data_IF_881525946849
#
_entry.id   IF_881525946849
#
_cell.length_a   1.000
_cell.length_b   1.000
_cell.length_c   1.000
_cell.angle_alpha   90.00
_cell.angle_beta   90.00
_cell.angle_gamma   90.00
#
_symmetry.space_group_name_H-M   'P 1'
#
loop_
_entity.id
_entity.type
_entity.pdbx_description
1 polymer ?
#
# COMPACT_ATOMS: atom_id res chain seq x y z
N UNK A 1 10.24 -13.05 -2.18
CA UNK A 1 9.36 -11.99 -1.65
C UNK A 1 9.21 -11.94 -0.26
N UNK A 2 8.75 -10.82 0.27
CA UNK A 2 8.64 -10.33 1.87
C UNK A 2 7.10 -10.64 1.69
N UNK A 3 6.42 -10.61 3.33
CA UNK A 3 5.17 -10.35 4.12
C UNK A 3 4.92 -8.95 4.46
N UNK A 4 4.50 -8.26 4.01
CA UNK A 4 3.94 -6.77 4.74
C UNK A 4 2.45 -6.74 5.24
N UNK A 5 2.43 -5.77 5.86
CA UNK A 5 0.65 -5.45 6.31
C UNK A 5 0.53 -3.77 6.36
N UNK A 6 -0.59 -3.58 5.60
CA UNK A 6 -1.26 -2.25 5.53
C UNK A 6 -2.15 -1.95 6.91
N UNK A 7 -0.92 -0.76 7.41
CA UNK A 7 -1.52 -0.66 9.11
C UNK A 7 -2.87 0.02 9.76
N UNK A 8 -3.63 0.62 8.06
CA UNK A 8 -5.14 1.13 8.51
C UNK A 8 -6.01 0.14 8.59
N UNK A 9 -5.44 -1.06 8.29
CA UNK A 9 -6.45 -2.24 8.66
C UNK A 9 -6.25 -2.47 10.05
N UNK A 10 -5.81 -2.22 10.30
CA UNK A 10 -6.11 -2.45 11.99
C UNK A 10 -6.31 -0.98 12.87
N UNK A 11 -6.98 -1.72 13.93
CA UNK A 11 -7.39 -0.50 15.14
C UNK A 11 -6.81 -0.12 15.72
N UNK A 12 -6.37 0.74 16.44
CA UNK A 12 -5.64 0.93 17.50
C UNK A 12 -4.64 2.44 17.22
N UNK A 13 -3.79 2.88 18.29
CA UNK A 13 -2.44 4.07 17.94
C UNK A 13 -1.73 2.92 17.26
N UNK A 14 -0.88 4.00 16.85
CA UNK A 14 0.19 3.58 15.55
C UNK A 14 1.45 2.46 16.31
N UNK A 15 1.74 3.21 17.39
CA UNK A 15 2.78 2.31 18.35
C UNK A 15 2.49 0.31 18.75
N UNK A 16 0.79 0.46 18.89
CA UNK A 16 0.53 -0.98 19.00
C UNK A 16 0.54 -1.19 18.15
N UNK A 17 0.16 -0.89 17.12
CA UNK A 17 -0.19 -1.18 15.51
C UNK A 17 0.97 -2.06 14.86
N UNK A 18 2.02 -1.24 15.26
CA UNK A 18 3.58 -1.76 14.89
C UNK A 18 4.05 -2.97 15.81
N UNK A 19 4.28 -2.83 17.06
CA UNK A 19 3.96 -3.66 17.79
C UNK A 19 3.63 -4.91 17.56
N UNK A 20 1.87 -4.88 17.09
CA UNK A 20 1.55 -6.16 16.79
C UNK A 20 1.96 -6.89 15.65
N UNK A 21 1.97 -5.93 14.53
CA UNK A 21 2.93 -6.34 13.25
C UNK A 21 3.98 -7.29 13.16
N UNK A 22 4.87 -6.91 14.02
CA UNK A 22 6.33 -7.52 14.37
C UNK A 22 6.04 -8.39 14.78
N UNK A 23 5.43 -8.34 16.10
CA UNK A 23 4.87 -9.64 17.05
C UNK A 23 4.17 -10.91 16.52
N UNK A 24 3.40 -10.70 15.23
CA UNK A 24 2.78 -12.00 13.98
C UNK A 24 3.77 -12.48 12.66
N UNK A 25 5.09 -11.67 12.70
CA UNK A 25 6.38 -11.91 12.22
C UNK A 25 5.73 -11.52 10.26
N UNK A 26 5.35 -10.48 10.30
CA UNK A 26 5.29 -9.22 9.03
C UNK A 26 6.55 -8.76 8.76
N UNK A 27 7.30 -8.82 7.68
CA UNK A 27 8.63 -8.12 7.71
C UNK A 27 8.56 -6.54 7.48
N UNK A 28 7.41 -5.93 7.21
CA UNK A 28 7.14 -4.51 7.09
C UNK A 28 5.95 -3.76 7.12
N UNK A 29 5.53 -2.53 7.07
CA UNK A 29 4.18 -2.29 6.94
C UNK A 29 3.86 -0.73 5.61
N UNK A 30 3.08 -0.63 5.16
CA UNK A 30 2.27 0.68 4.27
C UNK A 30 1.59 1.25 5.65
N UNK A 31 1.78 2.41 5.73
CA UNK A 31 1.83 3.54 6.55
C UNK A 31 0.97 4.75 5.87
N UNK A 32 0.05 5.27 6.81
CA UNK A 32 -0.58 6.15 6.03
C UNK A 32 -0.46 7.61 7.03
N UNK A 33 0.02 8.89 6.29
CA UNK A 33 0.08 10.18 6.64
C UNK A 33 -0.72 10.52 8.31
N UNK A 34 -2.27 10.84 7.66
CA UNK A 34 -3.41 10.62 8.72
C UNK A 34 -2.96 9.77 9.95
N UNK A 35 -2.18 9.11 9.99
CA UNK A 35 -2.07 8.35 11.69
C UNK A 35 -0.85 7.93 12.11
N UNK A 36 0.09 8.72 11.68
CA UNK A 36 1.67 9.52 12.11
C UNK A 36 0.68 10.52 12.76
N UNK A 37 0.18 11.75 11.95
CA UNK A 37 -0.67 12.87 12.64
C UNK A 37 -1.51 12.50 13.51
N UNK A 38 -2.65 11.33 13.54
CA UNK A 38 -3.60 11.09 14.93
C UNK A 38 -2.36 10.35 15.58
N UNK A 39 -1.71 10.37 16.00
CA UNK A 39 -0.81 9.34 16.97
C UNK A 39 0.44 10.76 17.57
N UNK A 40 0.63 11.56 16.71
CA UNK A 40 1.03 13.15 17.52
C UNK A 40 2.48 12.98 17.11
N UNK A 41 2.99 11.69 15.88
CA UNK A 41 4.07 11.48 15.70
C UNK A 41 4.77 11.92 14.66
N UNK A 42 5.88 12.05 14.13
CA UNK A 42 6.79 12.68 13.08
C UNK A 42 7.31 11.23 12.44
N UNK A 43 7.67 11.77 11.28
CA UNK A 43 8.49 10.56 10.19
C UNK A 43 9.62 9.69 10.89
N UNK A 44 10.35 10.44 11.73
CA UNK A 44 11.45 9.99 12.00
C UNK A 44 11.20 9.05 13.56
N UNK A 45 10.08 9.37 14.13
CA UNK A 45 9.46 8.64 15.50
C UNK A 45 9.13 7.42 14.51
N UNK A 46 8.06 7.14 13.64
CA UNK A 46 7.88 5.93 13.25
C UNK A 46 8.89 5.36 12.31
N UNK A 47 10.13 5.64 11.81
CA UNK A 47 10.97 5.29 11.15
C UNK A 47 12.21 4.61 12.64
N UNK A 48 12.21 5.31 13.48
CA UNK A 48 12.88 4.60 14.77
C UNK A 48 12.12 3.72 15.41
N UNK A 49 10.65 3.55 15.59
CA UNK A 49 9.90 2.00 15.71
C UNK A 49 9.95 1.36 14.82
N UNK A 50 9.90 1.64 13.55
CA UNK A 50 10.07 0.81 12.68
C UNK A 50 11.38 -0.14 12.47
N UNK A 51 12.33 0.52 12.81
CA UNK A 51 13.90 -0.30 12.93
C UNK A 51 14.04 -1.15 14.19
N UNK A 52 13.64 -0.13 15.59
CA UNK A 52 13.63 -1.19 16.86
C UNK A 52 12.62 -2.16 16.67
N UNK A 53 11.48 -2.19 16.23
CA UNK A 53 11.01 -3.82 16.21
C UNK A 53 10.94 -4.34 14.74
N UNK A 54 12.11 -3.91 14.02
CA UNK A 54 12.85 -5.13 13.12
C UNK A 54 11.73 -4.91 12.08
N UNK A 55 10.86 -3.72 11.69
CA UNK A 55 10.00 -3.81 10.53
C UNK A 55 10.33 -2.71 9.50
N UNK A 56 10.56 -3.31 7.77
CA UNK A 56 11.20 -1.89 6.79
C UNK A 56 9.56 -1.51 6.55
N UNK A 57 9.58 -0.03 6.83
CA UNK A 57 8.65 1.29 5.96
C UNK A 57 8.69 0.90 4.69
N UNK A 58 7.37 -0.04 4.48
CA UNK A 58 7.47 -0.70 2.52
C UNK A 58 7.01 0.31 2.10
N UNK A 59 5.63 1.05 1.76
CA UNK A 59 4.89 2.38 1.43
C UNK A 59 4.25 3.56 1.93
N UNK A 60 4.35 4.49 1.56
CA UNK A 60 3.25 5.41 2.24
C UNK A 60 1.86 5.39 1.03
N UNK A 61 0.58 5.47 1.57
CA UNK A 61 -0.27 4.98 1.51
C UNK A 61 -1.63 6.05 1.69
N UNK A 62 -2.61 6.09 0.66
CA UNK A 62 -3.66 7.22 0.74
C UNK A 62 -3.66 8.11 -0.70
N UNK A 63 -4.72 9.02 0.11
CA UNK A 63 -4.79 10.26 -1.13
C UNK A 63 -5.93 10.90 -1.20
N UNK A 64 -6.26 12.34 -1.86
CA UNK A 64 -7.66 12.47 -1.82
C UNK A 64 -8.25 11.95 -3.49
N UNK A 65 -8.77 12.27 -4.07
CA UNK A 65 -9.60 11.98 -5.10
C UNK A 65 -8.42 12.12 -6.62
N UNK A 66 -8.05 11.79 -7.28
CA UNK A 66 -7.14 11.90 -8.54
C UNK A 66 -8.03 12.38 -9.67
N UNK A 67 -8.91 12.53 -9.87
CA UNK A 67 -10.37 12.56 -10.92
C UNK A 67 -11.01 13.56 -11.22
N UNK A 68 -11.34 14.39 -10.10
CA UNK A 68 -12.28 15.59 -9.61
C UNK A 68 -11.20 16.77 -9.99
N UNK A 69 -11.40 17.53 -11.23
CA UNK A 69 -10.23 18.96 -11.47
C UNK A 69 -10.44 19.86 -10.51
N UNK A 70 -11.35 19.67 -9.76
CA UNK A 70 -12.49 21.02 -8.71
C UNK A 70 -11.10 21.16 -7.80
N UNK A 71 -11.09 19.50 -7.22
CA UNK A 71 -9.72 18.78 -6.26
C UNK A 71 -8.14 19.07 -6.76
N UNK A 72 -7.90 19.07 -7.71
CA UNK A 72 -7.19 18.65 -8.73
C UNK A 72 -5.66 19.23 -7.61
N UNK A 73 -5.85 20.58 -7.79
CA UNK A 73 -4.59 21.08 -6.87
C UNK A 73 -4.05 20.53 -5.01
N UNK A 74 -4.92 20.27 -4.51
CA UNK A 74 -5.20 19.28 -3.36
C UNK A 74 -4.73 18.39 -3.39
N UNK A 75 -4.73 17.83 -4.20
CA UNK A 75 -4.67 16.44 -4.46
C UNK A 75 -3.05 16.33 -4.74
N UNK A 76 -2.65 17.25 -6.16
CA UNK A 76 -1.00 17.41 -6.45
C UNK A 76 -0.33 17.75 -4.92
N UNK A 77 -0.78 18.81 -4.35
CA UNK A 77 -0.53 18.96 -3.07
C UNK A 77 -0.19 17.89 -2.10
N UNK A 78 -1.11 17.04 -1.82
CA UNK A 78 -1.17 16.60 -0.44
C UNK A 78 0.19 15.20 -1.24
N UNK A 79 -0.15 14.99 -2.88
CA UNK A 79 0.68 13.96 -3.18
C UNK A 79 2.38 13.83 -3.17
N UNK A 80 2.33 15.60 -3.09
CA UNK A 80 4.32 15.72 -2.79
C UNK A 80 4.22 15.74 -1.36
N UNK A 81 3.33 15.79 -1.06
CA UNK A 81 3.63 15.49 0.62
C UNK A 81 3.95 14.11 1.37
N UNK A 82 3.45 13.12 0.57
CA UNK A 82 3.44 11.54 0.59
C UNK A 82 4.77 11.03 -0.11
N UNK A 83 5.04 11.96 -0.95
CA UNK A 83 6.71 11.75 -1.92
C UNK A 83 8.07 12.57 -1.19
N UNK A 84 7.49 13.69 -0.43
CA UNK A 84 8.19 13.76 0.70
C UNK A 84 8.59 12.84 1.88
N UNK A 85 6.94 12.57 2.43
CA UNK A 85 7.58 11.44 3.51
C UNK A 85 8.15 9.89 3.06
N UNK A 86 7.79 9.25 2.41
CA UNK A 86 8.32 8.19 1.81
C UNK A 86 9.89 8.49 1.55
N UNK A 87 10.34 9.68 1.30
CA UNK A 87 11.61 9.85 1.63
C UNK A 87 12.49 10.10 2.66
N UNK A 88 11.64 10.67 3.96
CA UNK A 88 12.37 10.67 5.55
C UNK A 88 11.75 9.26 5.59
N UNK A 89 11.10 8.79 5.86
CA UNK A 89 10.45 6.97 6.46
C UNK A 89 11.75 6.41 5.38
N UNK A 90 12.47 6.24 4.32
CA UNK A 90 13.19 5.96 3.88
C UNK A 90 12.60 4.58 2.38
N UNK A 91 11.16 4.62 2.12
CA UNK A 91 10.64 3.62 1.31
C UNK A 91 10.19 4.80 0.24
N UNK A 92 10.08 3.80 -0.80
CA UNK A 92 10.38 4.18 -2.17
C UNK A 92 9.14 4.06 -3.05
N UNK A 93 7.61 3.47 -2.37
CA UNK A 93 6.61 3.59 -2.92
C UNK A 93 5.30 4.37 -2.25
N UNK A 94 5.06 5.31 -3.11
CA UNK A 94 3.66 5.83 -2.68
C UNK A 94 2.93 5.36 -3.34
N UNK A 95 1.70 4.51 -3.00
CA UNK A 95 0.52 4.05 -2.94
C UNK A 95 -0.74 5.29 -4.09
N UNK A 96 -1.54 5.54 -4.99
CA UNK A 96 -2.77 6.35 -4.95
C UNK A 96 -4.05 5.04 -5.63
N UNK A 97 -5.22 5.48 -5.31
CA UNK A 97 -6.00 5.11 -5.94
C UNK A 97 -6.60 6.37 -6.67
N UNK A 98 -7.17 6.64 -7.69
CA UNK A 98 -8.02 7.62 -8.26
C UNK A 98 -9.18 8.14 -7.92
N UNK A 99 -9.92 7.11 -7.43
CA UNK A 99 -11.25 6.81 -6.80
C UNK A 99 -12.16 7.22 -8.13
N UNK A 100 -13.74 7.26 -7.49
CA UNK A 100 -14.74 7.52 -8.43
C UNK A 100 -14.74 8.61 -9.11
N UNK A 101 -15.52 9.08 -10.30
CA UNK A 101 -15.17 10.37 -10.48
C UNK A 101 -16.76 10.67 -10.27
N UNK A 102 -17.07 12.57 -9.99
CA UNK A 102 -18.35 12.64 -10.14
C UNK A 102 -19.72 12.88 -10.97
N UNK A 103 -20.28 12.24 -10.30
CA UNK A 103 -21.88 12.00 -11.29
C UNK A 103 -21.78 13.02 -12.78
N UNK A 104 -22.18 14.04 -12.37
CA UNK A 104 -21.59 15.43 -13.43
C UNK A 104 -20.52 15.68 -14.10
N UNK A 105 -19.26 14.77 -13.91
CA UNK A 105 -18.50 14.82 -15.23
C UNK A 105 -18.34 13.83 -16.03
N UNK A 106 -17.96 14.57 -17.18
CA UNK A 106 -17.91 13.26 -18.62
C UNK A 106 -16.97 12.46 -18.06
N UNK A 107 -16.83 11.17 -19.09
CA UNK A 107 -15.53 10.52 -18.84
C UNK A 107 -14.34 10.85 -19.43
N UNK A 108 -14.56 11.11 -20.36
CA UNK A 108 -13.63 11.90 -21.07
C UNK A 108 -12.65 13.24 -20.00
N UNK A 109 -13.16 13.84 -19.70
CA UNK A 109 -13.15 15.22 -18.75
C UNK A 109 -12.39 14.31 -17.21
N UNK A 110 -12.75 12.96 -17.04
CA UNK A 110 -12.20 12.28 -15.73
C UNK A 110 -11.00 11.81 -16.24
N UNK A 111 -10.82 11.20 -17.85
CA UNK A 111 -9.31 11.11 -18.03
C UNK A 111 -8.22 11.57 -18.00
N UNK A 112 -9.19 12.86 -18.58
CA UNK A 112 -7.85 13.82 -18.75
C UNK A 112 -7.54 14.29 -17.60
N UNK A 113 -8.30 15.14 -16.72
CA UNK A 113 -7.90 15.72 -15.17
C UNK A 113 -7.00 14.86 -14.21
N UNK A 114 -7.85 13.00 -14.61
CA UNK A 114 -6.39 12.02 -13.76
C UNK A 114 -4.98 12.03 -14.43
N UNK A 115 -5.01 12.14 -15.61
CA UNK A 115 -3.67 12.37 -16.45
C UNK A 115 -2.81 13.59 -16.54
N UNK A 116 -3.61 14.36 -16.16
CA UNK A 116 -2.91 16.02 -15.80
C UNK A 116 -2.74 15.94 -14.60
N UNK A 117 -3.48 15.22 -13.26
CA UNK A 117 -3.07 15.31 -11.66
C UNK A 117 -1.99 14.42 -12.00
N UNK A 118 -2.03 13.26 -12.64
CA UNK A 118 -0.80 11.83 -12.36
C UNK A 118 0.44 13.05 -12.61
N UNK A 119 0.30 13.03 -13.81
CA UNK A 119 1.44 13.77 -14.69
C UNK A 119 2.28 15.20 -13.62
N UNK A 120 1.10 16.52 -13.19
CA UNK A 120 1.82 17.11 -12.31
C UNK A 120 2.69 16.63 -10.96
N UNK A 121 1.84 15.24 -10.23
CA UNK A 121 2.41 14.62 -9.11
C UNK A 121 4.21 13.52 -9.96
N UNK A 122 3.78 13.14 -10.43
CA UNK A 122 5.08 12.69 -11.57
C UNK A 122 6.28 13.80 -12.01
N UNK A 123 6.00 15.12 -12.28
CA UNK A 123 7.27 16.00 -12.57
C UNK A 123 7.92 16.62 -10.88
N UNK A 124 7.08 16.51 -9.83
CA UNK A 124 7.55 16.15 -8.84
C UNK A 124 8.51 15.30 -8.15
N UNK A 125 8.11 13.94 -8.62
CA UNK A 125 8.70 12.69 -8.40
C UNK A 125 9.65 12.67 -9.34
N UNK A 126 10.04 13.21 -10.72
CA UNK A 126 11.18 13.27 -11.18
C UNK A 126 12.28 14.03 -10.89
N UNK A 127 12.10 14.74 -9.36
CA UNK A 127 13.53 15.36 -8.79
C UNK A 127 13.79 14.23 -7.93
N UNK A 128 13.25 13.51 -7.28
CA UNK A 128 13.59 12.21 -6.41
C UNK A 128 14.29 11.07 -7.06
N UNK A 129 15.80 10.79 -7.39
CA UNK A 129 15.92 9.79 -8.00
C UNK A 129 15.79 8.63 -7.28
N UNK A 130 15.39 7.27 -7.69
CA UNK A 130 15.06 5.71 -7.09
C UNK A 130 15.02 5.36 -8.41
N UNK A 131 15.37 4.01 -8.96
CA UNK A 131 15.45 3.07 -10.03
C UNK A 131 14.41 2.14 -10.28
N UNK A 132 13.31 2.10 -10.93
CA UNK A 132 12.50 0.97 -11.72
C UNK A 132 11.55 0.00 -11.09
N UNK A 133 10.69 -0.19 -11.32
CA UNK A 133 9.52 -0.42 -12.11
C UNK A 133 8.24 -1.18 -12.24
N UNK A 134 6.78 -0.77 -12.09
CA UNK A 134 5.77 -1.18 -12.58
C UNK A 134 4.77 -1.99 -11.12
N UNK A 135 3.62 -2.29 -11.28
CA UNK A 135 2.50 -2.15 -12.34
C UNK A 135 1.41 -3.59 -12.92
N UNK A 136 0.26 -3.46 -12.75
CA UNK A 136 -1.20 -2.91 -12.06
C UNK A 136 -2.24 -4.15 -12.11
N UNK A 137 -3.66 -3.53 -12.48
CA UNK A 137 -4.64 -4.67 -11.78
C UNK A 137 -6.11 -4.63 -12.20
N UNK A 138 -7.04 -5.13 -12.32
CA UNK A 138 -8.99 -5.42 -12.39
C UNK A 138 -9.43 -5.71 -11.45
N UNK A 139 -10.41 -5.83 -10.88
CA UNK A 139 -11.76 -6.29 -10.39
C UNK A 139 -13.25 -6.48 -11.09
N UNK A 140 -13.55 -7.71 -10.47
CA UNK A 140 -15.38 -7.85 -10.60
C UNK A 140 -16.12 -8.00 -9.35
N UNK A 141 -17.09 -7.87 -8.68
CA UNK A 141 -17.68 -8.34 -7.32
C UNK A 141 -17.56 -9.80 -6.87
N UNK A 142 -16.78 -9.42 -5.63
CA UNK A 142 -15.76 -10.32 -4.77
C UNK A 142 -16.36 -9.94 -3.14
N UNK A 143 -16.27 -11.01 -2.30
CA UNK A 143 -16.16 -10.72 -1.15
C UNK A 143 -14.73 -11.24 -0.49
N UNK A 144 -14.18 -10.35 0.44
CA UNK A 144 -12.89 -10.03 1.48
C UNK A 144 -13.10 -11.15 2.22
N UNK A 145 -11.42 -12.38 2.08
CA UNK A 145 -11.36 -13.75 2.10
C UNK A 145 -9.75 -13.65 2.71
N UNK A 146 -9.33 -14.55 3.34
CA UNK A 146 -7.63 -14.39 3.47
C UNK A 146 -7.25 -14.76 2.05
N UNK A 147 -6.08 -14.30 1.89
CA UNK A 147 -5.14 -14.87 0.67
C UNK A 147 -5.13 -16.72 0.40
N UNK A 148 -5.37 -17.12 -0.41
CA UNK A 148 -5.54 -18.24 -1.06
C UNK A 148 -6.81 -19.36 -0.78
N UNK A 149 -7.74 -18.58 0.05
CA UNK A 149 -9.15 -18.42 -0.01
C UNK A 149 -10.30 -18.37 -1.10
N UNK A 150 -9.64 -17.27 -1.61
CA UNK A 150 -10.21 -16.59 -2.74
C UNK A 150 -10.40 -16.85 -4.35
N UNK A 151 -10.70 -16.02 -5.32
CA UNK A 151 -10.68 -16.86 -6.66
C UNK A 151 -9.58 -16.30 -7.38
N UNK A 152 -9.16 -15.42 -6.56
CA UNK A 152 -7.13 -15.79 -7.17
C UNK A 152 -6.54 -16.63 -7.00
N UNK A 153 -5.84 -16.79 -8.70
CA UNK A 153 -5.31 -17.79 -8.62
C UNK A 153 -4.01 -17.89 -8.55
N UNK A 154 -3.41 -17.63 -7.31
CA UNK A 154 -2.28 -17.66 -6.41
C UNK A 154 -1.04 -18.30 -7.09
N UNK A 155 -0.92 -19.24 -7.39
CA UNK A 155 0.24 -20.03 -7.91
C UNK A 155 0.76 -19.83 -9.05
N UNK A 156 -0.22 -19.46 -10.28
CA UNK A 156 -0.18 -19.02 -11.51
C UNK A 156 0.66 -17.18 -11.19
N UNK A 157 -0.05 -16.34 -10.31
CA UNK A 157 -0.02 -14.87 -10.46
C UNK A 157 1.65 -15.10 -9.43
N UNK A 158 1.88 -15.40 -8.47
CA UNK A 158 2.83 -15.70 -7.72
C UNK A 158 4.19 -16.37 -8.95
N UNK A 159 4.00 -16.87 -9.85
CA UNK A 159 5.12 -17.70 -10.54
C UNK A 159 5.40 -16.57 -11.88
N UNK A 160 4.28 -15.64 -11.93
CA UNK A 160 4.39 -14.75 -13.16
C UNK A 160 5.14 -13.03 -12.44
N UNK A 161 5.01 -13.22 -10.97
CA UNK A 161 5.89 -12.61 -10.55
C UNK A 161 7.45 -12.89 -10.12
N UNK A 162 7.48 -13.89 -9.86
CA UNK A 162 8.78 -14.52 -9.87
C UNK A 162 9.38 -14.74 -11.26
N UNK A 163 8.54 -14.95 -12.12
CA UNK A 163 9.25 -15.45 -13.75
C UNK A 163 9.71 -13.95 -14.55
N UNK A 164 8.86 -12.41 -13.67
CA UNK A 164 9.51 -10.92 -14.01
C UNK A 164 10.72 -10.58 -13.20
N UNK A 165 11.56 -11.41 -12.09
CA UNK A 165 12.38 -11.55 -11.34
C UNK A 165 12.06 -10.34 -10.04
N UNK A 166 10.69 -10.30 -9.26
CA UNK A 166 10.37 -9.60 -8.30
C UNK A 166 10.69 -10.01 -7.35
N UNK A 167 11.18 -9.87 -6.40
CA UNK A 167 11.55 -10.28 -5.19
C UNK A 167 11.20 -9.23 -4.19
N UNK A 168 10.27 -8.05 -3.84
CA UNK A 168 9.53 -7.48 -3.06
C UNK A 168 8.68 -7.66 -2.07
N UNK A 169 8.06 -6.74 -2.20
CA UNK A 169 6.77 -6.61 -0.80
C UNK A 169 5.17 -7.36 -1.34
N UNK A 170 4.97 -9.15 -0.94
CA UNK A 170 3.32 -9.31 -1.00
C UNK A 170 2.56 -7.77 0.44
N UNK A 171 1.89 -7.23 0.30
CA UNK A 171 1.32 -6.35 1.23
C UNK A 171 -0.10 -7.26 1.33
N UNK A 172 -0.44 -7.90 2.43
CA UNK A 172 -1.77 -7.83 3.30
C UNK A 172 -2.56 -6.63 3.42
N UNK A 173 -4.12 -6.47 2.38
CA UNK A 173 -4.76 -5.59 3.03
C UNK A 173 -6.36 -5.79 3.10
N UNK A 174 -6.69 -5.54 4.37
CA UNK A 174 -7.96 -6.40 4.67
C UNK A 174 -9.42 -5.12 5.33
N UNK A 175 -10.59 -5.01 4.51
CA UNK A 175 -11.72 -4.28 4.66
C UNK A 175 -12.86 -4.75 5.99
N UNK A 176 -12.73 -5.87 6.15
CA UNK A 176 -13.40 -6.68 7.18
C UNK A 176 -13.72 -5.96 8.73
N UNK A 177 -14.09 -6.59 9.38
CA UNK A 177 -14.39 -6.13 10.66
C UNK A 177 -13.08 -6.23 11.74
N UNK A 178 -12.58 -5.21 12.98
CA UNK A 178 -11.35 -5.19 13.35
C UNK A 178 -10.74 -6.71 14.03
N UNK A 179 -11.58 -7.17 14.75
CA UNK A 179 -11.04 -8.38 15.35
C UNK A 179 -11.02 -9.75 14.11
N UNK A 180 -11.71 -9.80 13.20
CA UNK A 180 -11.80 -10.48 12.21
C UNK A 180 -10.09 -10.04 11.45
N UNK A 181 -10.30 -8.80 10.98
CA UNK A 181 -9.35 -8.37 10.10
C UNK A 181 -8.13 -9.01 11.27
N UNK A 182 -7.36 -8.49 12.42
CA UNK A 182 -5.88 -9.09 12.99
C UNK A 182 -5.58 -10.51 12.45
N UNK A 183 -7.15 -11.57 12.84
CA UNK A 183 -7.23 -12.97 12.64
C UNK A 183 -6.70 -13.49 10.90
N UNK A 184 -7.42 -12.60 10.21
CA UNK A 184 -7.42 -13.04 8.78
C UNK A 184 -5.83 -12.47 7.95
N UNK A 185 -5.41 -11.14 8.37
CA UNK A 185 -4.22 -10.75 8.09
C UNK A 185 -2.66 -11.80 8.06
N UNK A 186 -3.13 -12.55 9.64
CA UNK A 186 -2.28 -13.60 10.17
C UNK A 186 -2.27 -14.91 8.96
N UNK A 187 -3.43 -15.25 9.09
CA UNK A 187 -4.15 -16.21 7.81
C UNK A 187 -3.63 -16.35 6.69
N UNK A 188 -4.00 -15.06 6.10
CA UNK A 188 -3.29 -14.37 4.64
C UNK A 188 -2.07 -14.50 4.54
N UNK A 189 -1.00 -14.11 5.66
CA UNK A 189 0.78 -13.86 5.68
C UNK A 189 1.09 -16.04 5.66
N UNK A 190 0.71 -16.49 6.40
CA UNK A 190 0.66 -17.79 6.34
C UNK A 190 0.53 -19.00 4.95
N UNK A 191 -0.75 -18.13 4.50
CA UNK A 191 -1.05 -18.71 3.02
C UNK A 191 -0.16 -18.61 2.17
N UNK A 192 0.14 -17.20 2.38
CA UNK A 192 1.17 -16.38 1.14
C UNK A 192 2.71 -17.13 1.64
N UNK A 193 3.54 -17.59 2.83
CA UNK A 193 4.39 -18.04 2.56
C UNK A 193 4.19 -19.24 2.50
N UNK A 194 3.01 -20.27 2.49
CA UNK A 194 2.95 -21.55 2.13
C UNK A 194 3.39 -21.88 0.58
N UNK A 195 2.64 -20.92 0.12
CA UNK A 195 2.26 -20.39 -1.33
C UNK A 195 3.58 -20.31 -2.08
N UNK A 196 4.37 -19.76 -1.51
CA UNK A 196 5.79 -19.36 -1.87
C UNK A 196 6.40 -20.05 -1.85
N UNK A 197 6.85 -20.68 -0.75
CA UNK A 197 7.29 -22.30 -0.54
C UNK A 197 7.51 -23.33 -1.42
N UNK A 198 5.71 -23.66 -1.89
CA UNK A 198 5.36 -24.05 -3.15
C UNK A 198 5.67 -24.26 -4.23
N UNK A 199 5.98 -22.53 -4.39
CA UNK A 199 6.71 -21.85 -5.98
C UNK A 199 8.26 -22.19 -5.75
N UNK A 200 8.84 -21.85 -4.87
CA UNK A 200 10.28 -21.74 -4.69
C UNK A 200 10.91 -23.61 -4.79
N UNK A 201 10.08 -24.37 -5.06
CA UNK A 201 10.51 -25.94 -4.98
C UNK A 201 10.28 -26.48 -6.86
N UNK A 202 10.43 -25.88 -7.41
CA UNK A 202 9.94 -25.75 -8.99
C UNK A 202 11.42 -25.51 -9.87
#
# INVERSE_FOLDING_TARGET
MRIGMCEKDLRGPLPETLAWIAANGFDGFQVWQRRIDAAGLKASDVATMARDLGLEVTAVGGGPNLVDPRSAQEAIDAFRGFLNLSVELGCRIVTAESKAKPDDLSDADAWASTAETVAAICAHAKDIVFTDAGGNAGQAGVRDVAAGEGRVGYPAYLSALAATGYDGYLTVEMHMGAETRRRQAVEAADNLRTLLAAASVR
#
